data_IF_651785605239
#
_entry.id   IF_651785605239
#
_cell.length_a   1.000
_cell.length_b   1.000
_cell.length_c   1.000
_cell.angle_alpha   90.00
_cell.angle_beta   90.00
_cell.angle_gamma   90.00
#
_symmetry.space_group_name_H-M   'P 1'
#
loop_
_entity.id
_entity.type
_entity.pdbx_description
1 polymer ?
#
# COMPACT_ATOMS: atom_id res chain seq x y z
N UNK A 1 -16.95 5.62 33.96
CA UNK A 1 -15.28 5.19 34.51
C UNK A 1 -14.47 5.06 32.96
N UNK A 2 -13.87 6.74 32.59
CA UNK A 2 -12.87 5.90 31.40
C UNK A 2 -11.47 5.47 31.73
N UNK A 3 -11.24 4.02 31.84
CA UNK A 3 -9.94 3.37 32.42
C UNK A 3 -8.93 3.97 30.85
N UNK A 4 -7.99 4.96 31.39
CA UNK A 4 -7.45 5.54 29.95
C UNK A 4 -6.09 4.15 29.64
N UNK A 5 -6.60 3.61 28.51
CA UNK A 5 -5.48 2.90 27.77
C UNK A 5 -4.48 3.85 27.19
N UNK A 6 -4.22 4.64 27.89
CA UNK A 6 -2.86 5.55 27.28
C UNK A 6 -1.43 4.53 27.05
N UNK A 7 -1.30 3.61 27.84
CA UNK A 7 0.08 3.08 27.77
C UNK A 7 -0.05 1.67 26.06
N UNK A 8 -1.52 1.42 26.00
CA UNK A 8 -1.69 1.11 25.03
C UNK A 8 -1.85 1.40 23.90
N UNK A 9 -1.80 2.84 23.58
CA UNK A 9 -2.15 3.65 22.48
C UNK A 9 -0.84 4.76 22.36
N UNK A 10 -0.27 4.62 23.39
CA UNK A 10 1.31 5.24 22.89
C UNK A 10 2.15 4.05 22.39
N UNK A 11 2.11 2.92 23.05
CA UNK A 11 2.76 1.73 22.24
C UNK A 11 2.39 1.25 20.56
N UNK A 12 0.78 1.24 20.76
CA UNK A 12 0.61 1.38 19.10
C UNK A 12 1.67 2.51 17.98
N UNK A 13 1.15 3.46 19.08
CA UNK A 13 1.89 5.04 18.09
C UNK A 13 3.47 4.91 17.79
N UNK A 14 3.78 4.32 19.27
CA UNK A 14 5.49 3.96 18.55
C UNK A 14 5.89 2.74 17.79
N UNK A 15 4.91 1.83 17.68
CA UNK A 15 5.11 0.61 16.35
C UNK A 15 5.14 0.81 15.46
N UNK A 16 3.90 1.88 14.75
CA UNK A 16 3.47 2.88 13.60
C UNK A 16 4.47 3.42 13.09
N UNK A 17 5.00 4.28 14.29
CA UNK A 17 5.79 5.41 13.81
C UNK A 17 7.10 4.29 13.53
N UNK A 18 7.47 3.67 14.29
CA UNK A 18 8.94 3.41 14.22
C UNK A 18 8.71 2.12 12.32
N UNK A 19 7.81 1.50 12.15
CA UNK A 19 7.48 0.79 10.81
C UNK A 19 7.44 1.92 9.82
N UNK A 20 6.45 2.96 9.83
CA UNK A 20 7.17 4.16 9.05
C UNK A 20 8.44 4.94 9.09
N UNK A 21 9.55 4.61 9.90
CA UNK A 21 10.40 5.17 10.31
C UNK A 21 11.55 4.11 9.11
N UNK A 22 11.20 3.00 9.64
CA UNK A 22 12.08 2.05 8.83
C UNK A 22 11.68 1.85 7.35
N UNK A 23 10.47 1.95 6.64
CA UNK A 23 9.96 2.34 5.47
C UNK A 23 10.58 3.32 4.88
N UNK A 24 10.53 4.33 5.46
CA UNK A 24 11.56 5.56 4.69
C UNK A 24 13.15 5.71 4.67
N UNK A 25 13.47 5.00 6.01
CA UNK A 25 15.09 4.66 5.99
C UNK A 25 15.24 3.93 4.88
N UNK A 26 14.62 2.53 4.58
CA UNK A 26 14.75 1.15 3.77
C UNK A 26 14.60 2.50 2.46
N UNK A 27 13.69 3.24 2.28
CA UNK A 27 13.60 3.80 0.48
C UNK A 27 14.61 4.74 0.25
N UNK A 28 15.14 5.60 1.25
CA UNK A 28 16.03 6.28 1.37
C UNK A 28 17.60 5.66 0.76
N UNK A 29 17.40 4.37 1.46
CA UNK A 29 18.77 4.07 1.68
C UNK A 29 18.95 3.31 -0.26
N UNK A 30 17.85 2.42 -0.70
CA UNK A 30 17.58 2.01 -1.70
C UNK A 30 18.14 3.03 -2.86
N UNK A 31 17.26 4.58 -2.53
CA UNK A 31 17.41 5.32 -3.83
C UNK A 31 18.70 6.14 -3.66
N UNK A 32 19.65 6.03 -2.53
CA UNK A 32 21.46 6.36 -2.39
C UNK A 32 21.62 5.78 -3.49
N UNK A 33 21.34 4.11 -2.88
CA UNK A 33 22.04 2.97 -3.27
C UNK A 33 21.91 2.73 -5.58
N UNK A 34 20.55 3.29 -5.69
CA UNK A 34 20.38 3.54 -7.24
C UNK A 34 21.80 4.64 -7.64
N UNK A 35 20.93 5.92 -6.81
CA UNK A 35 21.99 6.78 -7.74
C UNK A 35 23.54 6.80 -7.46
N UNK A 36 23.78 5.94 -6.38
CA UNK A 36 25.04 6.17 -6.67
C UNK A 36 25.58 4.28 -7.82
N UNK A 37 25.11 3.42 -7.61
CA UNK A 37 25.80 2.60 -8.41
C UNK A 37 25.41 2.68 -9.97
N UNK A 38 24.44 3.15 -10.05
CA UNK A 38 23.68 3.18 -11.44
C UNK A 38 23.48 4.46 -11.79
N UNK A 39 23.84 5.78 -11.20
CA UNK A 39 23.68 6.84 -11.71
C UNK A 39 22.27 7.86 -11.20
N UNK A 40 22.59 9.15 -11.54
CA UNK A 40 21.35 10.11 -10.58
C UNK A 40 20.36 9.89 -11.86
N UNK A 41 20.51 9.59 -13.25
CA UNK A 41 19.46 9.20 -14.55
C UNK A 41 18.72 7.78 -13.90
N UNK A 42 19.45 6.74 -13.77
CA UNK A 42 18.77 5.44 -12.89
C UNK A 42 17.55 5.70 -12.13
N UNK A 43 17.82 6.80 -11.09
CA UNK A 43 17.41 7.01 -9.86
C UNK A 43 16.24 8.08 -10.06
N UNK A 44 16.24 9.07 -11.28
CA UNK A 44 15.10 9.78 -11.83
C UNK A 44 14.11 8.77 -12.19
N UNK A 45 14.84 7.43 -13.20
CA UNK A 45 13.49 6.93 -13.89
C UNK A 45 12.51 6.23 -12.96
N UNK A 46 13.86 5.60 -11.99
CA UNK A 46 13.01 4.94 -10.69
C UNK A 46 12.13 5.55 -9.99
N UNK A 47 12.62 7.10 -9.64
CA UNK A 47 11.90 7.59 -8.98
C UNK A 47 10.23 8.12 -9.91
N UNK A 48 10.28 8.25 -10.67
CA UNK A 48 9.09 8.32 -11.57
C UNK A 48 8.11 7.29 -12.03
N UNK A 49 8.65 6.01 -11.72
CA UNK A 49 8.34 5.00 -11.85
C UNK A 49 7.76 4.39 -10.39
N UNK A 50 7.74 4.60 -9.81
CA UNK A 50 8.22 4.60 -8.11
C UNK A 50 6.71 5.52 -7.25
N UNK A 51 6.50 6.61 -8.08
CA UNK A 51 5.61 8.12 -7.95
C UNK A 51 4.83 7.35 -8.56
N UNK A 52 4.47 7.02 -10.03
CA UNK A 52 3.59 6.73 -10.74
C UNK A 52 2.76 5.34 -10.05
N UNK A 53 3.58 4.56 -9.62
CA UNK A 53 2.86 3.59 -8.97
C UNK A 53 2.30 3.76 -7.58
N UNK A 54 2.68 4.47 -6.97
CA UNK A 54 2.31 4.80 -5.40
C UNK A 54 0.85 6.02 -5.71
N UNK A 55 0.96 6.74 -6.38
CA UNK A 55 -0.55 7.51 -7.14
C UNK A 55 -1.70 6.29 -7.39
N UNK A 56 -1.09 5.06 -8.06
CA UNK A 56 -1.82 4.14 -8.91
C UNK A 56 -2.37 3.36 -7.45
N UNK A 57 -1.70 3.04 -6.32
CA UNK A 57 -1.79 2.14 -5.06
C UNK A 57 -3.43 2.91 -4.83
N UNK A 58 -3.12 4.40 -4.33
CA UNK A 58 -4.13 4.88 -3.84
C UNK A 58 -5.41 4.71 -4.27
N UNK A 59 -5.36 4.88 -5.79
CA UNK A 59 -6.55 4.69 -6.80
C UNK A 59 -6.84 3.18 -6.35
N UNK A 60 -6.18 1.96 -6.46
CA UNK A 60 -6.45 0.66 -6.11
C UNK A 60 -6.78 0.59 -4.56
N UNK A 61 -6.49 1.18 -3.52
CA UNK A 61 -7.12 1.19 -1.91
C UNK A 61 -8.55 1.52 -1.84
N UNK A 62 -8.54 2.89 -2.49
CA UNK A 62 -9.54 3.39 -2.63
C UNK A 62 -10.75 4.06 -1.01
N UNK A 63 -9.66 3.50 -0.41
CA UNK A 63 -10.01 3.95 1.10
C UNK A 63 -10.71 2.74 1.80
N UNK A 64 -11.11 1.96 0.87
CA UNK A 64 -12.08 0.13 1.55
C UNK A 64 -11.11 -0.29 2.81
N UNK A 65 -10.01 -0.02 2.46
CA UNK A 65 -9.31 -0.54 3.83
C UNK A 65 -9.89 -0.35 5.63
N UNK A 66 -10.30 0.93 5.61
CA UNK A 66 -10.68 1.50 6.64
C UNK A 66 -11.83 1.46 6.59
N UNK A 67 -12.83 0.90 5.85
CA UNK A 67 -14.46 0.77 5.61
C UNK A 67 -14.10 -0.27 6.66
N UNK A 68 -13.80 -1.78 5.67
CA UNK A 68 -13.56 -2.90 5.86
C UNK A 68 -13.59 -3.21 7.46
N UNK A 69 -12.29 -2.82 8.15
CA UNK A 69 -11.93 -2.20 9.73
C UNK A 69 -12.89 -2.07 10.32
N UNK A 70 -13.74 -1.16 10.28
CA UNK A 70 -14.84 -0.75 10.96
C UNK A 70 -15.96 -1.38 10.79
N UNK A 71 -16.64 -2.04 9.76
CA UNK A 71 -17.45 -3.30 9.49
C UNK A 71 -17.30 -4.20 9.91
N UNK A 72 -16.05 -5.13 9.94
CA UNK A 72 -15.76 -5.92 10.67
C UNK A 72 -16.23 -6.06 12.12
N UNK A 73 -15.28 -4.78 12.74
CA UNK A 73 -15.21 -4.63 14.32
C UNK A 73 -16.90 -4.73 14.71
N UNK A 74 -17.59 -3.56 14.04
CA UNK A 74 -18.93 -3.91 14.50
C UNK A 74 -20.03 -5.40 14.26
N UNK A 75 -19.68 -5.72 13.37
CA UNK A 75 -20.26 -6.98 12.80
C UNK A 75 -19.28 -8.20 12.57
N UNK A 76 -18.51 -8.24 13.53
CA UNK A 76 -17.37 -10.09 14.01
C UNK A 76 -18.31 -11.36 13.34
N UNK A 77 -19.46 -11.74 13.45
CA UNK A 77 -20.17 -12.62 13.05
C UNK A 77 -19.84 -12.85 11.52
N UNK A 78 -20.26 -11.36 11.12
CA UNK A 78 -20.38 -11.55 9.37
C UNK A 78 -19.25 -11.34 8.63
N UNK A 79 -18.37 -11.70 9.47
CA UNK A 79 -17.05 -10.73 8.95
C UNK A 79 -16.22 -11.65 7.98
N UNK A 80 -16.56 -12.99 7.64
CA UNK A 80 -16.20 -13.52 6.42
C UNK A 80 -17.16 -13.13 5.35
N UNK A 81 -18.54 -12.80 5.22
CA UNK A 81 -19.15 -12.26 4.28
C UNK A 81 -18.81 -11.22 3.54
N UNK A 82 -18.91 -10.08 4.62
CA UNK A 82 -18.21 -8.91 4.94
C UNK A 82 -16.60 -8.86 3.80
N UNK A 83 -16.23 -9.65 4.50
CA UNK A 83 -14.70 -9.55 3.53
C UNK A 83 -14.61 -10.17 1.69
N UNK A 84 -15.58 -11.01 1.58
CA UNK A 84 -16.09 -11.68 0.66
C UNK A 84 -16.22 -10.37 -0.53
N UNK A 85 -16.86 -9.76 0.10
CA UNK A 85 -17.90 -8.64 -1.05
C UNK A 85 -16.77 -7.54 -1.04
N UNK A 86 -16.06 -7.02 0.15
CA UNK A 86 -14.87 -5.85 -0.16
C UNK A 86 -13.58 -6.58 -1.31
N UNK A 87 -13.42 -7.72 -0.97
CA UNK A 87 -11.88 -8.20 -1.60
C UNK A 87 -12.49 -8.67 -3.09
N UNK A 88 -13.65 -8.60 -3.67
CA UNK A 88 -14.61 -8.32 -5.14
C UNK A 88 -13.99 -6.94 -5.41
N UNK A 89 -14.24 -6.35 -4.63
CA UNK A 89 -14.40 -4.93 -5.36
C UNK A 89 -13.12 -4.21 -5.57
N UNK A 90 -12.11 -4.56 -4.50
CA UNK A 90 -10.67 -4.45 -3.99
C UNK A 90 -10.21 -5.42 -5.65
N UNK A 91 -10.14 -6.42 -5.84
CA UNK A 91 -9.80 -7.08 -7.22
C UNK A 91 -10.28 -5.95 -8.41
N UNK A 92 -11.12 -5.21 -8.80
CA UNK A 92 -11.59 -4.99 -9.32
C UNK A 92 -11.18 -3.63 -9.67
N UNK A 93 -10.74 -2.84 -8.42
CA UNK A 93 -9.99 -1.35 -8.19
C UNK A 93 -8.45 -2.02 -8.30
N UNK A 94 -7.67 -2.91 -8.12
CA UNK A 94 -6.42 -3.00 -8.29
C UNK A 94 -6.72 -3.30 -9.95
N UNK A 95 -7.27 -4.06 -10.84
CA UNK A 95 -7.49 -4.37 -12.02
C UNK A 95 -7.51 -3.32 -12.88
N UNK A 96 -8.44 -2.15 -12.38
CA UNK A 96 -8.62 -1.26 -13.17
C UNK A 96 -7.35 -0.18 -13.06
N UNK A 97 -7.27 -0.07 -11.24
CA UNK A 97 -5.61 0.87 -10.98
C UNK A 97 -4.37 0.32 -12.29
N UNK A 98 -4.48 -1.07 -11.92
CA UNK A 98 -3.27 -1.12 -13.36
C UNK A 98 -3.80 -1.26 -14.80
N UNK A 99 -4.48 -1.20 -14.86
CA UNK A 99 -5.04 -0.81 -16.82
C UNK A 99 -5.10 0.29 -16.78
N UNK A 100 -5.16 1.59 -16.32
CA UNK A 100 -4.71 3.17 -15.75
C UNK A 100 -3.51 3.08 -15.68
N UNK A 101 -2.32 2.45 -15.08
CA UNK A 101 -1.23 2.57 -14.57
C UNK A 101 0.16 2.26 -16.34
N UNK A 102 -0.80 1.28 -16.74
CA UNK A 102 -0.13 0.68 -17.80
C UNK A 102 -0.58 1.69 -19.10
N UNK A 103 -1.75 2.40 -18.79
CA UNK A 103 -2.33 3.51 -20.09
C UNK A 103 -1.48 4.38 -20.20
N UNK A 104 -0.81 5.13 -18.60
CA UNK A 104 -0.05 6.35 -18.53
C UNK A 104 1.09 5.87 -19.71
N UNK A 105 1.88 4.45 -19.12
CA UNK A 105 2.94 4.22 -20.19
C UNK A 105 2.55 5.04 -21.57
N UNK A 106 1.99 5.24 -22.22
CA UNK A 106 1.53 5.03 -23.79
C UNK A 106 1.50 7.03 -23.68
N UNK A 107 0.82 7.37 -23.05
CA UNK A 107 0.32 8.97 -22.94
C UNK A 107 1.69 9.71 -22.78
N UNK A 108 2.30 9.37 -21.50
CA UNK A 108 3.22 10.41 -21.18
C UNK A 108 4.62 10.11 -21.90
N UNK A 109 5.41 10.60 -22.39
CA UNK A 109 6.82 10.12 -23.08
C UNK A 109 7.71 9.85 -21.66
N UNK A 110 8.05 9.00 -21.93
CA UNK A 110 9.04 8.40 -20.70
C UNK A 110 9.96 7.34 -21.05
N UNK A 111 11.23 7.35 -20.58
CA UNK A 111 11.99 6.45 -21.58
C UNK A 111 11.67 5.22 -20.90
N UNK A 112 12.17 3.87 -22.14
CA UNK A 112 12.16 2.62 -22.17
C UNK A 112 12.15 2.05 -20.81
N UNK A 113 13.46 2.69 -20.01
CA UNK A 113 13.47 1.92 -18.61
C UNK A 113 12.55 2.43 -17.84
N UNK A 114 12.29 3.81 -17.57
CA UNK A 114 11.06 3.84 -16.71
C UNK A 114 9.29 3.10 -17.30
N UNK A 115 9.03 2.41 -18.46
CA UNK A 115 8.43 1.89 -18.79
C UNK A 115 8.48 0.54 -18.34
N UNK A 116 9.61 0.08 -18.74
CA UNK A 116 10.01 -1.54 -17.86
C UNK A 116 9.92 -1.48 -16.46
N UNK A 117 10.05 -0.62 -15.11
CA UNK A 117 10.02 -0.41 -14.43
C UNK A 117 8.45 -0.32 -13.92
N UNK A 118 7.24 0.38 -14.37
CA UNK A 118 6.30 0.81 -14.32
C UNK A 118 5.76 -0.88 -14.54
N UNK A 119 5.95 -1.63 -15.77
CA UNK A 119 5.60 -2.38 -15.51
C UNK A 119 5.97 -3.53 -14.54
N UNK A 120 7.15 -3.75 -14.19
CA UNK A 120 7.39 -4.38 -13.00
C UNK A 120 6.61 -3.98 -11.57
N UNK A 121 6.50 -2.81 -11.24
CA UNK A 121 6.02 -2.00 -10.39
C UNK A 121 3.84 -2.26 -10.31
N UNK A 122 3.48 -2.47 -11.41
CA UNK A 122 2.44 -3.20 -11.31
C UNK A 122 1.82 -4.17 -10.60
N UNK A 123 2.94 -5.08 -10.68
CA UNK A 123 2.87 -6.32 -10.24
C UNK A 123 3.23 -6.19 -8.39
N UNK A 124 3.64 -5.14 -7.70
CA UNK A 124 4.29 -4.50 -6.53
C UNK A 124 2.97 -3.77 -6.30
N UNK A 125 2.20 -3.31 -6.48
CA UNK A 125 0.97 -2.11 -6.34
C UNK A 125 -0.01 -3.41 -6.23
N UNK A 126 -0.11 -4.59 -6.99
CA UNK A 126 -1.27 -5.65 -6.83
C UNK A 126 -1.06 -6.30 -5.47
N UNK A 127 0.16 -6.94 -5.57
CA UNK A 127 0.41 -7.62 -4.08
C UNK A 127 0.60 -6.82 -2.90
N UNK A 128 0.79 -5.67 -3.13
CA UNK A 128 0.28 -4.73 -1.92
C UNK A 128 -0.38 -3.99 -1.35
N UNK A 129 -1.68 -4.21 -2.60
CA UNK A 129 -3.53 -3.76 -2.18
C UNK A 129 -3.62 -4.93 -1.74
N UNK A 130 -4.05 -5.95 -2.23
CA UNK A 130 -3.90 -7.64 -1.45
C UNK A 130 -3.46 -7.53 -0.23
N UNK A 131 -2.37 -6.58 0.40
CA UNK A 131 -1.47 -7.42 2.05
C UNK A 131 -2.63 -6.53 2.77
N UNK A 132 -2.54 -5.44 2.03
CA UNK A 132 -3.14 -4.00 2.94
C UNK A 132 -4.73 -4.80 2.97
N UNK A 133 -5.59 -5.34 2.44
CA UNK A 133 -6.72 -5.98 2.74
C UNK A 133 -6.83 -6.86 3.89
N UNK A 134 -5.63 -7.88 3.94
CA UNK A 134 -5.57 -8.88 4.47
C UNK A 134 -5.19 -8.39 6.38
N UNK A 135 -4.43 -7.44 6.64
CA UNK A 135 -4.38 -6.71 7.39
C UNK A 135 -5.12 -5.75 7.90
N UNK A 136 -5.83 -4.98 7.09
CA UNK A 136 -7.32 -4.51 7.63
C UNK A 136 -8.51 -5.65 7.92
N UNK A 137 -8.24 -6.59 7.60
CA UNK A 137 -9.14 -7.71 7.46
C UNK A 137 -8.93 -8.18 9.11
N UNK A 138 -7.71 -8.22 9.45
CA UNK A 138 -7.23 -8.65 10.64
C UNK A 138 -7.27 -7.98 12.00
N UNK A 139 -7.18 -6.39 11.05
CA UNK A 139 -7.54 -5.04 12.30
C UNK A 139 -9.20 -5.17 12.58
N UNK A 140 -9.78 -5.53 11.73
CA UNK A 140 -11.23 -5.46 12.24
C UNK A 140 -11.42 -6.54 13.91
N UNK A 141 -10.68 -7.44 13.97
CA UNK A 141 -10.93 -8.31 14.84
C UNK A 141 -10.00 -7.45 16.23
N UNK A 142 -9.66 -6.58 16.17
CA UNK A 142 -8.82 -6.03 17.36
C UNK A 142 -7.42 -6.87 17.64
N UNK A 143 -7.07 -7.21 16.72
CA UNK A 143 -5.62 -8.22 16.72
C UNK A 143 -4.82 -7.20 16.41
N UNK A 144 -4.27 -6.57 17.23
CA UNK A 144 -3.36 -5.62 17.19
C UNK A 144 -2.24 -6.25 17.40
N UNK A 145 -1.96 -7.34 17.95
CA UNK A 145 -0.60 -8.18 17.80
C UNK A 145 -0.10 -8.71 16.42
N UNK A 146 -0.09 -8.37 15.54
CA UNK A 146 0.04 -8.96 14.12
C UNK A 146 1.00 -7.88 13.25
N UNK A 147 0.94 -6.26 14.09
CA UNK A 147 2.29 -5.32 13.04
C UNK A 147 3.19 -5.74 13.65
#
# INVERSE_FOLDING_TARGET
MMESNFPSLLRNSIFVFLSLAIRAITSFLIGVGIARFYGPESFGQFSIAFTVSNICLILADFGFDVLLTTEIANNRNDAVVIARKYFSIKIALALVSSVVMISLTQIIPLSETSKQLIFSLVLYMALTTIINFFFSFFRGFEKFDFE
#
